data_IF_590006307017
#
_entry.id   IF_590006307017
#
_cell.length_a   1.000
_cell.length_b   1.000
_cell.length_c   1.000
_cell.angle_alpha   90.00
_cell.angle_beta   90.00
_cell.angle_gamma   90.00
#
_symmetry.space_group_name_H-M   'P 1'
#
loop_
_entity.id
_entity.type
_entity.pdbx_description
1 polymer ?
#
# COMPACT_ATOMS: atom_id res chain seq x y z
N UNK A 1 -13.13 0.02 -8.88
CA UNK A 1 -11.64 1.13 -8.75
C UNK A 1 -11.23 0.59 -7.43
N UNK A 2 -9.88 -0.01 -7.40
CA UNK A 2 -8.85 -0.06 -6.10
C UNK A 2 -9.59 0.75 -4.72
N UNK A 3 -9.51 0.43 -3.84
CA UNK A 3 -10.34 0.95 -2.62
C UNK A 3 -8.84 1.95 -2.09
N UNK A 4 -8.78 2.98 -1.57
CA UNK A 4 -7.97 3.80 -1.23
C UNK A 4 -8.35 3.54 0.35
N UNK A 5 -6.95 3.47 1.30
CA UNK A 5 -7.06 3.52 2.45
C UNK A 5 -6.15 5.10 3.25
N UNK A 6 -6.43 5.15 4.69
CA UNK A 6 -5.78 6.40 4.32
C UNK A 6 -4.67 6.12 5.54
N UNK A 7 -3.49 6.47 5.10
CA UNK A 7 -2.25 6.14 5.93
C UNK A 7 -1.79 7.19 6.80
N UNK A 8 -1.34 6.64 8.07
CA UNK A 8 -1.11 7.63 8.98
C UNK A 8 -2.04 7.55 10.29
N UNK A 9 -3.70 7.60 9.78
CA UNK A 9 -4.63 7.49 10.39
C UNK A 9 -5.14 6.92 11.22
N UNK A 10 -5.61 6.90 12.35
CA UNK A 10 -6.37 5.80 13.15
C UNK A 10 -7.22 4.53 12.27
N UNK A 11 -6.61 3.57 12.12
CA UNK A 11 -7.39 2.50 11.78
C UNK A 11 -8.60 2.48 12.43
N UNK A 12 -9.62 1.68 12.08
CA UNK A 12 -11.56 1.47 12.69
C UNK A 12 -11.77 0.32 11.45
N UNK A 13 -12.02 -1.38 12.00
CA UNK A 13 -12.10 -2.16 11.12
C UNK A 13 -13.63 -1.85 10.85
N UNK A 14 -14.68 -1.28 10.88
CA UNK A 14 -15.57 -0.70 10.42
C UNK A 14 -15.39 -0.78 9.13
N UNK A 15 -14.44 -0.12 8.26
CA UNK A 15 -14.33 0.74 7.00
C UNK A 15 -14.29 -0.71 6.21
N UNK A 16 -14.04 -1.70 7.13
CA UNK A 16 -13.91 -3.31 6.25
C UNK A 16 -14.64 -4.24 6.32
N UNK A 17 -15.89 -3.75 6.55
CA UNK A 17 -17.45 -3.96 6.62
C UNK A 17 -18.03 -5.11 5.15
N UNK A 18 -17.69 -4.11 4.20
CA UNK A 18 -17.88 -4.74 2.80
C UNK A 18 -17.05 -5.11 2.46
N UNK A 19 -15.74 -5.68 2.69
CA UNK A 19 -15.16 -6.92 2.42
C UNK A 19 -14.84 -8.29 2.91
N UNK A 20 -14.56 -9.18 2.31
CA UNK A 20 -13.81 -10.77 2.83
C UNK A 20 -12.62 -10.62 3.43
N UNK A 21 -12.16 -10.27 4.96
CA UNK A 21 -10.80 -10.14 5.29
C UNK A 21 -10.30 -11.33 6.29
N UNK A 22 -8.75 -11.52 6.54
CA UNK A 22 -8.47 -12.39 7.30
C UNK A 22 -7.62 -11.07 7.96
N UNK A 23 -7.15 -11.33 9.42
CA UNK A 23 -6.61 -10.88 10.22
C UNK A 23 -5.20 -11.68 10.45
N UNK A 24 -4.27 -11.33 10.88
CA UNK A 24 -2.85 -12.18 11.08
C UNK A 24 -2.12 -11.09 12.00
N UNK A 25 -0.82 -11.48 12.68
CA UNK A 25 0.44 -10.86 13.50
C UNK A 25 1.11 -10.75 11.92
N UNK A 26 1.56 -9.37 11.98
CA UNK A 26 3.06 -9.21 11.11
C UNK A 26 3.93 -10.15 11.44
N UNK A 27 4.81 -10.55 10.05
CA UNK A 27 5.94 -11.70 10.47
C UNK A 27 6.80 -11.33 11.20
N UNK A 28 7.35 -10.06 11.46
CA UNK A 28 8.69 -9.44 11.64
C UNK A 28 8.35 -8.32 12.85
N UNK A 29 6.98 -7.79 12.74
CA UNK A 29 7.10 -6.16 13.67
C UNK A 29 6.23 -6.95 15.21
N UNK A 30 6.48 -6.93 16.15
CA UNK A 30 5.73 -7.88 17.18
C UNK A 30 4.60 -6.27 17.53
N UNK A 31 3.07 -6.81 17.79
CA UNK A 31 2.48 -5.88 17.42
C UNK A 31 1.73 -5.49 16.72
N UNK A 32 2.25 -5.30 15.43
CA UNK A 32 1.39 -5.01 14.06
C UNK A 32 0.58 -6.30 13.95
N UNK A 33 -0.38 -6.02 12.99
CA UNK A 33 -1.29 -6.30 12.56
C UNK A 33 -1.66 -6.45 11.28
N UNK A 34 -1.70 -7.32 10.53
CA UNK A 34 -2.23 -7.69 8.76
C UNK A 34 -3.39 -7.92 8.31
N UNK A 35 -4.39 -7.20 7.56
CA UNK A 35 -5.32 -7.03 7.14
C UNK A 35 -5.39 -7.80 5.94
N UNK A 36 -5.93 -8.90 5.70
CA UNK A 36 -5.43 -9.19 4.11
C UNK A 36 -7.31 -9.16 3.27
N UNK A 37 -7.22 -8.11 3.07
CA UNK A 37 -8.95 -7.93 2.13
C UNK A 37 -8.72 -9.11 0.66
N UNK A 38 -9.97 -9.44 0.39
CA UNK A 38 -9.96 -10.34 -0.73
C UNK A 38 -10.73 -9.07 -2.02
N UNK A 39 -10.24 -8.76 -3.27
CA UNK A 39 -10.67 -7.34 -3.76
C UNK A 39 -10.51 -7.71 -5.17
N UNK A 40 -11.87 -8.41 -5.22
CA UNK A 40 -12.58 -8.53 -6.91
C UNK A 40 -11.02 -9.24 -7.34
N UNK A 41 -10.11 -8.80 -8.46
CA UNK A 41 -9.23 -9.62 -9.08
C UNK A 41 -8.15 -10.02 -8.24
N UNK A 42 -7.79 -9.43 -7.17
CA UNK A 42 -6.70 -9.98 -6.15
C UNK A 42 -6.92 -9.59 -4.96
N UNK A 43 -5.33 -8.96 -4.10
CA UNK A 43 -5.79 -8.78 -2.53
C UNK A 43 -5.15 -7.17 -1.84
N UNK A 44 -5.82 -7.20 -1.45
CA UNK A 44 -5.27 -6.00 -0.47
C UNK A 44 -4.67 -5.91 0.79
N UNK A 45 -3.43 -5.69 1.35
CA UNK A 45 -3.10 -6.03 2.55
C UNK A 45 -3.11 -4.48 3.36
N UNK A 46 -3.38 -4.49 4.39
CA UNK A 46 -3.47 -3.35 5.38
C UNK A 46 -2.66 -3.89 6.21
N UNK A 47 -1.43 -2.88 6.60
CA UNK A 47 -0.91 -3.26 8.35
C UNK A 47 -1.20 -2.09 8.73
N UNK A 48 -1.32 -2.50 10.25
CA UNK A 48 -1.64 -1.45 11.38
C UNK A 48 -0.55 -1.55 12.50
N UNK A 49 -0.42 -0.88 13.51
CA UNK A 49 0.71 -0.83 13.93
C UNK A 49 0.24 0.70 15.21
N UNK A 50 0.14 0.22 16.73
CA UNK A 50 -0.02 0.99 17.20
C UNK A 50 -1.70 1.96 17.26
N UNK A 51 -2.64 1.08 16.78
CA UNK A 51 -3.79 1.57 16.17
C UNK A 51 -3.84 2.36 15.03
N UNK A 52 -2.74 3.19 14.16
CA UNK A 52 -2.39 3.35 12.99
C UNK A 52 -2.34 2.54 11.75
N UNK A 53 -2.70 3.23 10.83
CA UNK A 53 -2.71 2.42 9.67
C UNK A 53 -1.55 2.93 8.94
N UNK A 54 -0.69 1.92 8.50
CA UNK A 54 0.83 2.04 8.14
C UNK A 54 1.52 1.77 6.85
N UNK A 55 0.87 0.86 6.62
CA UNK A 55 0.63 0.48 5.14
C UNK A 55 -0.27 -0.67 4.56
N UNK A 56 -0.42 -0.42 2.95
CA UNK A 56 -1.18 -0.64 2.33
C UNK A 56 -0.33 -1.66 0.71
N UNK A 57 -0.81 -2.86 0.76
CA UNK A 57 -0.13 -3.55 -0.10
C UNK A 57 -1.18 -3.69 -0.63
N UNK A 58 -1.26 -3.00 -2.41
CA UNK A 58 -2.48 -4.03 -3.68
C UNK A 58 -1.64 -5.00 -4.69
N UNK A 59 -1.83 -6.27 -4.30
CA UNK A 59 -1.64 -7.35 -5.17
C UNK A 59 -2.89 -7.35 -6.24
N UNK A 60 -2.66 -7.11 -7.22
CA UNK A 60 -3.64 -6.59 -8.13
C UNK A 60 -3.46 -6.79 -9.78
N UNK A 61 -2.93 -7.89 -9.97
CA UNK A 61 -2.80 -7.94 -11.24
C UNK A 61 -3.93 -7.94 -12.61
N UNK A 62 -2.94 -7.76 -13.66
CA UNK A 62 -3.87 -7.20 -14.72
C UNK A 62 -3.23 -7.76 -15.99
N UNK A 63 -3.41 -8.48 -17.01
CA UNK A 63 -2.91 -8.81 -18.34
C UNK A 63 -2.90 -7.74 -18.85
N UNK A 64 -3.51 -6.99 -19.01
CA UNK A 64 -3.54 -5.45 -19.93
C UNK A 64 -2.72 -4.54 -19.73
N UNK A 65 -1.42 -3.80 -20.24
CA UNK A 65 -0.60 -3.08 -19.49
C UNK A 65 -1.35 -1.55 -19.68
N UNK A 66 -2.19 -1.41 -20.35
CA UNK A 66 -3.00 0.15 -20.09
C UNK A 66 -4.18 0.22 -19.03
N UNK A 67 -4.41 -1.24 -18.12
CA UNK A 67 -5.17 -1.60 -17.03
C UNK A 67 -3.95 -1.25 -16.11
N UNK A 68 -2.90 -1.77 -15.88
CA UNK A 68 -1.92 -1.91 -15.00
C UNK A 68 -1.64 -0.14 -14.74
N UNK A 69 -1.74 0.13 -16.29
CA UNK A 69 -0.99 2.17 -15.64
C UNK A 69 -2.01 2.43 -15.21
N UNK A 70 -3.34 2.87 -15.59
CA UNK A 70 -4.55 3.22 -14.75
C UNK A 70 -4.47 3.13 -13.26
N UNK A 71 -4.42 1.68 -12.74
CA UNK A 71 -4.55 1.55 -11.49
C UNK A 71 -3.45 2.06 -10.68
N UNK A 72 -2.06 2.18 -11.11
CA UNK A 72 -1.29 2.62 -10.92
C UNK A 72 -1.43 4.33 -10.87
N UNK A 73 -1.70 4.82 -11.65
CA UNK A 73 -1.95 6.22 -12.06
C UNK A 73 -3.12 6.93 -10.69
N UNK A 74 -4.22 6.05 -10.69
CA UNK A 74 -5.37 6.03 -9.72
C UNK A 74 -4.69 6.07 -8.20
N UNK A 75 -3.58 5.24 -7.87
CA UNK A 75 -3.26 5.10 -6.53
C UNK A 75 -2.29 6.14 -6.57
N UNK A 76 -1.13 6.43 -7.12
CA UNK A 76 -0.14 7.26 -6.90
C UNK A 76 -1.14 8.98 -6.84
N UNK A 77 -2.06 9.32 -7.83
CA UNK A 77 -2.81 10.31 -7.18
C UNK A 77 -3.51 10.20 -5.79
N UNK A 78 -4.18 8.96 -5.52
CA UNK A 78 -4.94 9.21 -4.34
C UNK A 78 -4.43 9.39 -3.17
N UNK A 79 -2.70 8.84 -3.17
CA UNK A 79 -1.96 8.83 -2.03
C UNK A 79 -1.15 10.22 -1.92
N UNK A 80 -1.24 11.00 -3.00
CA UNK A 80 -0.09 12.42 -3.59
C UNK A 80 -0.78 13.40 -2.40
N UNK A 81 -1.85 13.25 -1.86
CA UNK A 81 -2.66 14.70 -0.90
C UNK A 81 -2.12 16.04 -1.67
N UNK A 82 -2.01 15.89 -3.38
CA UNK A 82 -1.48 17.02 -4.10
C UNK A 82 -0.32 17.59 -4.03
N UNK A 83 0.94 16.31 -3.17
CA UNK A 83 1.97 16.62 -3.59
C UNK A 83 2.70 15.94 -4.13
N UNK A 84 3.86 15.90 -5.20
CA UNK A 84 4.73 14.94 -6.22
C UNK A 84 5.19 13.84 -5.75
N UNK A 85 5.34 12.67 -6.57
CA UNK A 85 6.36 11.79 -6.26
C UNK A 85 7.45 12.07 -6.70
N UNK A 86 8.57 11.64 -5.72
CA UNK A 86 10.25 11.49 -6.32
C UNK A 86 10.31 10.16 -6.54
N UNK A 87 10.80 9.46 -7.31
CA UNK A 87 11.50 8.21 -8.33
C UNK A 87 13.01 8.27 -7.19
N UNK A 88 13.21 7.42 -6.45
CA UNK A 88 14.66 7.68 -5.71
C UNK A 88 15.22 6.21 -5.83
N UNK A 89 14.78 5.15 -6.30
CA UNK A 89 15.27 3.81 -7.04
C UNK A 89 14.44 3.43 -7.75
N UNK A 90 15.41 3.17 -8.83
CA UNK A 90 14.68 1.93 -10.19
C UNK A 90 15.44 0.83 -10.36
N UNK A 91 15.47 -0.52 -9.81
CA UNK A 91 16.29 -2.00 -9.98
C UNK A 91 16.10 -2.16 -11.26
N UNK A 92 15.30 -2.30 -11.98
CA UNK A 92 14.56 -3.10 -13.57
C UNK A 92 13.63 -3.75 -12.80
N UNK A 93 13.35 -4.05 -11.37
CA UNK A 93 12.64 -4.79 -10.74
C UNK A 93 11.64 -4.14 -10.34
N UNK A 94 11.54 -3.20 -9.63
CA UNK A 94 10.99 -2.32 -8.92
C UNK A 94 10.84 -0.88 -9.34
N UNK A 95 10.62 0.09 -8.76
CA UNK A 95 11.07 1.19 -8.64
C UNK A 95 10.65 1.57 -7.00
N UNK A 96 11.04 2.61 -6.25
CA UNK A 96 10.53 3.03 -4.93
C UNK A 96 11.00 4.74 -5.43
N UNK A 97 9.89 5.35 -4.65
CA UNK A 97 9.28 6.83 -4.59
C UNK A 97 9.00 7.35 -3.21
N UNK A 98 9.40 8.19 -2.66
CA UNK A 98 9.07 8.98 -1.79
C UNK A 98 8.17 10.33 -2.35
N UNK A 99 7.26 10.31 -1.52
CA UNK A 99 6.08 11.81 -1.60
C UNK A 99 7.28 12.93 -0.73
N UNK A 100 6.96 13.96 -1.71
CA UNK A 100 7.89 15.08 -2.00
C UNK A 100 8.03 15.54 -0.26
N UNK A 101 7.01 15.71 0.26
CA UNK A 101 7.41 15.50 1.99
C UNK A 101 8.13 14.40 2.60
N UNK A 102 8.48 13.55 2.26
CA UNK A 102 8.79 12.35 2.89
C UNK A 102 8.32 11.98 4.07
N UNK A 103 6.71 12.06 3.74
CA UNK A 103 6.41 11.66 5.21
C UNK A 103 5.87 10.26 4.82
N UNK A 104 5.28 9.86 3.47
CA UNK A 104 4.46 8.46 2.78
C UNK A 104 5.73 8.03 1.69
N UNK A 105 5.69 6.55 1.64
CA UNK A 105 6.71 6.07 0.30
C UNK A 105 6.17 5.00 -0.24
N UNK A 106 6.29 4.87 -1.44
CA UNK A 106 5.50 4.25 -2.23
C UNK A 106 6.75 3.40 -2.99
N UNK A 107 6.35 1.96 -3.32
CA UNK A 107 7.18 0.41 -3.93
C UNK A 107 6.24 0.16 -4.83
N UNK A 108 7.00 -0.20 -6.05
CA UNK A 108 6.39 -0.93 -7.45
C UNK A 108 7.15 -1.82 -7.65
N UNK A 109 6.66 -3.41 -7.91
CA UNK A 109 7.42 -4.10 -8.56
C UNK A 109 6.60 -5.14 -9.46
N UNK A 110 7.29 -4.95 -10.79
CA UNK A 110 6.71 -5.63 -12.18
C UNK A 110 6.84 -6.87 -11.89
N UNK A 111 7.79 -7.73 -11.04
CA UNK A 111 7.95 -9.13 -11.35
C UNK A 111 6.76 -9.65 -10.30
N UNK A 112 6.46 -8.77 -8.83
CA UNK A 112 5.57 -9.54 -8.29
C UNK A 112 3.61 -8.78 -8.45
N UNK A 113 3.82 -8.09 -9.24
CA UNK A 113 2.74 -7.24 -9.15
C UNK A 113 2.21 -6.75 -7.97
N UNK A 114 2.85 -6.30 -7.23
CA UNK A 114 2.86 -5.56 -6.11
C UNK A 114 2.86 -3.95 -6.23
N UNK A 115 1.93 -3.27 -5.66
CA UNK A 115 1.97 -1.88 -5.36
C UNK A 115 2.18 -1.49 -3.74
N UNK A 116 3.08 -0.94 -2.90
CA UNK A 116 3.13 -0.47 -1.50
C UNK A 116 2.89 0.70 -1.43
N UNK A 117 1.90 1.17 -0.51
CA UNK A 117 1.99 2.92 0.13
C UNK A 117 2.35 2.25 1.67
N UNK A 118 3.29 3.11 1.99
CA UNK A 118 3.30 3.39 3.70
C UNK A 118 3.51 4.81 3.89
N UNK A 119 3.91 4.55 5.45
CA UNK A 119 4.30 5.67 6.21
C UNK A 119 6.21 5.99 6.27
N UNK A 120 6.71 6.71 6.19
CA UNK A 120 8.23 6.76 6.37
C UNK A 120 9.08 5.95 7.94
N UNK A 121 7.81 6.51 8.52
CA UNK A 121 7.95 5.56 9.96
C UNK A 121 7.69 4.42 10.17
N UNK A 122 6.93 3.56 9.34
CA UNK A 122 7.00 2.27 9.20
C UNK A 122 8.30 1.62 8.20
N UNK A 123 8.83 2.27 7.37
CA UNK A 123 9.71 1.76 6.61
C UNK A 123 10.87 1.89 7.40
N UNK A 124 10.89 3.09 8.20
CA UNK A 124 12.21 2.36 9.60
C UNK A 124 12.08 1.22 10.51
N UNK A 125 10.41 0.87 10.67
CA UNK A 125 10.52 -0.06 11.59
C UNK A 125 10.53 -1.62 10.89
N UNK A 126 10.28 -1.63 9.59
CA UNK A 126 10.36 -3.46 9.13
C UNK A 126 11.67 -3.28 8.89
N UNK A 127 12.53 -2.56 8.46
CA UNK A 127 13.85 -2.54 8.28
C UNK A 127 15.05 -2.78 9.26
#
# INVERSE_FOLDING_TARGET
>A
MLPIFELGSKFDPQILESYEFTEAPHEKVKGAVVYTLEVGTGDTLLTVYEGLLHEVIYQNPSWFPWTRKRKLRHLFNSYSSNLSWVEFMDNGFGKVFDREDKELYALTSRAMDYTTFGTAFWHTKKH
#
